data_IF_586011392682
#
_entry.id   IF_586011392682
#
_cell.length_a   1.000
_cell.length_b   1.000
_cell.length_c   1.000
_cell.angle_alpha   90.00
_cell.angle_beta   90.00
_cell.angle_gamma   90.00
#
_symmetry.space_group_name_H-M   'P 1'
#
loop_
_entity.id
_entity.type
_entity.pdbx_description
1 polymer ?
#
# COMPACT_ATOMS: atom_id res chain seq x y z
N UNK A 1 2.93 -22.47 -11.31
CA UNK A 1 2.57 -23.87 -10.55
C UNK A 1 0.63 -24.24 -10.73
N UNK A 2 0.55 -24.99 -11.02
CA UNK A 2 -1.25 -25.31 -11.20
C UNK A 2 -1.80 -24.92 -9.61
N UNK A 3 -2.72 -24.65 -9.75
CA UNK A 3 -3.49 -24.41 -8.00
C UNK A 3 -3.80 -25.82 -8.10
N UNK A 4 -3.31 -26.87 -7.32
CA UNK A 4 -4.44 -28.09 -6.99
C UNK A 4 -5.79 -27.50 -6.70
N UNK A 5 -6.77 -27.92 -7.20
CA UNK A 5 -8.34 -27.72 -6.95
C UNK A 5 -8.99 -28.42 -5.66
N UNK A 6 -8.01 -28.76 -5.04
CA UNK A 6 -8.33 -29.33 -3.58
C UNK A 6 -7.68 -29.02 -2.35
N UNK A 7 -7.32 -27.40 -2.00
CA UNK A 7 -7.02 -26.92 -1.08
C UNK A 7 -8.17 -26.67 0.03
N UNK A 8 -8.61 -27.42 0.91
CA UNK A 8 -9.29 -27.16 1.92
C UNK A 8 -8.64 -26.16 3.15
N UNK A 9 -8.70 -25.18 3.01
CA UNK A 9 -8.13 -24.09 4.17
C UNK A 9 -9.03 -25.25 5.36
N UNK A 10 -7.56 -24.91 6.56
CA UNK A 10 -8.31 -25.43 7.69
C UNK A 10 -9.35 -24.45 8.89
N UNK A 11 -10.17 -25.27 9.46
CA UNK A 11 -10.97 -24.70 10.11
C UNK A 11 -10.52 -23.94 11.63
N UNK A 12 -11.19 -23.55 11.85
CA UNK A 12 -11.41 -22.87 13.83
C UNK A 12 -11.92 -23.32 14.36
N UNK A 13 -12.25 -23.70 15.70
CA UNK A 13 -13.27 -24.26 16.49
C UNK A 13 -14.77 -23.64 16.48
N UNK A 14 -14.51 -22.91 15.83
CA UNK A 14 -15.84 -22.15 15.51
C UNK A 14 -16.40 -21.22 13.63
N UNK A 15 -15.91 -22.80 13.18
CA UNK A 15 -16.56 -23.30 12.00
C UNK A 15 -16.47 -22.13 10.96
N UNK A 16 -15.00 -21.27 10.92
CA UNK A 16 -14.84 -20.94 9.77
C UNK A 16 -13.08 -21.29 9.05
N UNK A 17 -12.77 -20.92 8.45
CA UNK A 17 -11.68 -20.55 7.67
C UNK A 17 -10.41 -20.23 8.22
N UNK A 18 -9.35 -20.87 8.69
CA UNK A 18 -8.60 -20.27 9.57
C UNK A 18 -7.49 -19.25 8.61
N UNK A 19 -7.91 -17.97 8.59
CA UNK A 19 -6.86 -17.07 8.24
C UNK A 19 -5.73 -16.21 9.02
N UNK A 20 -5.54 -16.84 10.08
CA UNK A 20 -5.28 -16.46 11.12
C UNK A 20 -3.24 -16.18 10.56
N UNK A 21 -2.19 -15.44 11.19
CA UNK A 21 -0.97 -15.30 11.14
C UNK A 21 -0.38 -13.92 10.10
N UNK A 22 0.93 -14.18 9.80
CA UNK A 22 1.18 -12.74 9.42
C UNK A 22 1.04 -13.06 7.84
N UNK A 23 1.03 -12.17 7.08
CA UNK A 23 0.09 -12.29 5.50
C UNK A 23 1.05 -10.90 4.94
N UNK A 24 1.36 -11.08 3.86
CA UNK A 24 2.01 -9.58 3.28
C UNK A 24 0.84 -8.99 1.84
N UNK A 25 0.73 -7.86 2.36
CA UNK A 25 0.13 -7.09 0.86
C UNK A 25 1.16 -6.05 -0.12
N UNK A 26 2.12 -6.68 0.40
CA UNK A 26 3.24 -6.48 -1.23
C UNK A 26 2.98 -6.66 -2.43
N UNK A 27 2.69 -5.53 -2.93
CA UNK A 27 2.43 -5.59 -4.37
C UNK A 27 2.81 -4.16 -5.00
N UNK A 28 2.94 -4.10 -6.48
CA UNK A 28 2.65 -3.18 -6.83
C UNK A 28 1.73 -2.81 -7.88
N UNK A 29 0.44 -3.49 -7.13
CA UNK A 29 -1.22 -2.96 -7.92
C UNK A 29 -1.41 -1.74 -7.37
N UNK A 30 -1.49 -0.01 -7.85
CA UNK A 30 -1.88 0.85 -7.16
C UNK A 30 -3.40 0.73 -7.01
N UNK A 31 -3.89 2.00 -6.01
CA UNK A 31 -5.02 1.99 -5.84
C UNK A 31 -5.72 2.92 -7.04
N UNK A 32 -5.65 3.07 -8.08
CA UNK A 32 -6.37 3.32 -9.33
C UNK A 32 -5.34 2.84 -10.26
N UNK A 33 -6.43 2.49 -11.17
CA UNK A 33 -5.45 1.80 -12.66
C UNK A 33 -4.53 2.95 -13.06
N UNK A 34 -3.36 2.86 -13.47
CA UNK A 34 -2.17 3.01 -14.70
C UNK A 34 -2.93 3.64 -15.43
N UNK A 35 -2.56 4.80 -16.46
CA UNK A 35 -2.97 4.87 -18.11
C UNK A 35 -2.65 3.75 -19.21
N UNK A 36 -1.65 3.13 -18.37
CA UNK A 36 -1.44 1.94 -19.48
C UNK A 36 -1.61 0.52 -19.30
N UNK A 37 -2.71 0.60 -18.89
CA UNK A 37 -3.90 -0.45 -18.68
C UNK A 37 -5.11 0.11 -18.95
N UNK A 38 -6.23 -0.79 -19.57
CA UNK A 38 -7.64 -0.50 -19.72
C UNK A 38 -8.22 -1.42 -18.94
N UNK A 39 -8.15 -3.15 -18.65
CA UNK A 39 -8.65 -4.20 -18.13
C UNK A 39 -8.21 -4.07 -16.69
N UNK A 40 -9.33 -4.47 -15.85
CA UNK A 40 -8.67 -4.62 -14.76
C UNK A 40 -7.82 -5.64 -14.29
N UNK A 41 -7.80 -6.90 -15.26
CA UNK A 41 -7.55 -8.19 -14.79
C UNK A 41 -6.24 -8.31 -16.43
N UNK A 42 -5.33 -8.35 -16.24
CA UNK A 42 -4.50 -9.09 -17.03
C UNK A 42 -3.72 -10.44 -17.17
N UNK A 43 -3.26 -10.91 -18.46
CA UNK A 43 -2.54 -12.13 -18.06
C UNK A 43 -1.29 -11.91 -17.78
N UNK A 44 -0.27 -12.89 -17.45
CA UNK A 44 1.29 -13.17 -16.66
C UNK A 44 1.89 -11.93 -17.91
N UNK A 45 1.83 -12.51 -19.28
CA UNK A 45 2.61 -11.75 -20.66
C UNK A 45 2.61 -10.49 -20.47
N UNK A 46 1.22 -9.93 -20.58
CA UNK A 46 0.93 -8.42 -20.33
C UNK A 46 1.60 -8.14 -19.07
N UNK A 47 1.49 -8.52 -17.97
CA UNK A 47 1.92 -8.14 -16.84
C UNK A 47 3.87 -7.68 -17.06
N UNK A 48 4.76 -9.04 -17.29
CA UNK A 48 5.66 -8.97 -17.43
C UNK A 48 6.07 -7.69 -18.37
N UNK A 49 5.50 -7.56 -19.45
CA UNK A 49 6.04 -6.42 -20.74
C UNK A 49 5.51 -4.99 -20.40
N UNK A 50 4.56 -4.52 -19.10
CA UNK A 50 4.11 -3.32 -19.12
C UNK A 50 4.56 -2.89 -17.92
N UNK A 51 4.97 -4.09 -16.85
CA UNK A 51 5.15 -3.68 -15.79
C UNK A 51 6.96 -3.20 -15.85
N UNK A 52 7.24 -2.33 -15.33
CA UNK A 52 8.65 -1.47 -14.85
C UNK A 52 9.19 -2.60 -14.24
N UNK A 53 10.80 -3.17 -14.76
CA UNK A 53 11.43 -4.20 -13.78
C UNK A 53 11.54 -3.17 -12.50
N UNK A 54 11.68 -4.58 -11.56
CA UNK A 54 12.25 -3.78 -10.19
C UNK A 54 13.18 -2.99 -9.68
N UNK A 55 14.11 -3.56 -10.31
CA UNK A 55 15.83 -3.52 -10.42
C UNK A 55 15.89 -2.07 -11.27
N UNK A 56 14.94 -1.43 -12.26
CA UNK A 56 14.84 -0.10 -12.74
C UNK A 56 14.25 1.50 -11.34
N UNK A 57 13.41 0.43 -10.48
CA UNK A 57 12.58 1.17 -9.31
C UNK A 57 13.88 1.59 -8.44
N UNK A 58 14.12 0.35 -8.58
CA UNK A 58 15.02 0.72 -7.03
C UNK A 58 16.67 1.09 -7.16
N UNK A 59 17.03 1.55 -8.22
CA UNK A 59 17.89 2.27 -8.94
C UNK A 59 17.22 4.00 -9.04
N UNK A 60 16.30 3.68 -9.00
CA UNK A 60 15.73 5.18 -9.35
C UNK A 60 15.60 5.57 -7.91
N UNK A 61 15.15 4.68 -7.02
CA UNK A 61 15.07 5.21 -5.49
C UNK A 61 16.84 5.46 -5.05
N UNK A 62 17.47 5.06 -5.34
CA UNK A 62 19.33 5.28 -4.96
C UNK A 62 19.49 6.70 -5.92
N UNK A 63 18.77 7.18 -6.48
CA UNK A 63 19.09 7.96 -7.57
C UNK A 63 18.04 9.47 -7.10
N UNK A 64 17.35 9.13 -5.88
CA UNK A 64 15.61 10.10 -5.41
C UNK A 64 15.91 11.31 -4.59
N UNK A 65 15.64 12.24 -4.15
CA UNK A 65 15.42 13.19 -3.10
C UNK A 65 16.83 13.24 -2.41
N UNK A 66 17.29 12.83 -1.17
CA UNK A 66 18.53 12.87 -0.73
C UNK A 66 19.55 11.93 -0.99
N UNK A 67 19.15 10.77 -1.73
CA UNK A 67 19.98 9.45 -2.21
C UNK A 67 20.82 10.02 -3.44
N UNK A 68 20.56 10.91 -3.52
CA UNK A 68 20.96 11.40 -5.42
C UNK A 68 22.87 11.14 -5.59
N UNK A 69 22.95 10.37 -6.16
CA UNK A 69 23.86 9.64 -6.58
C UNK A 69 24.79 10.87 -7.34
N UNK A 70 26.54 11.04 -6.98
CA UNK A 70 27.37 12.15 -7.36
C UNK A 70 26.74 13.36 -6.67
N UNK A 71 25.97 13.66 -5.69
CA UNK A 71 25.40 15.31 -5.61
C UNK A 71 26.15 14.96 -4.15
N UNK A 72 27.02 16.48 -4.09
CA UNK A 72 28.00 16.24 -3.39
C UNK A 72 26.93 16.63 -1.86
N UNK A 73 25.90 17.58 -2.22
CA UNK A 73 25.00 17.61 -0.77
C UNK A 73 23.76 16.33 -0.31
N UNK A 74 24.70 15.00 -0.92
CA UNK A 74 23.98 13.71 -0.56
C UNK A 74 24.00 13.51 1.07
N UNK A 75 23.07 13.17 1.66
CA UNK A 75 22.98 13.03 3.05
C UNK A 75 22.41 11.85 3.54
N UNK A 76 22.41 11.25 2.70
CA UNK A 76 22.18 9.18 2.68
C UNK A 76 20.39 9.78 2.35
N UNK A 77 20.15 8.60 2.60
CA UNK A 77 18.60 7.96 2.90
C UNK A 77 18.74 6.29 3.30
N UNK A 78 17.05 5.88 3.04
CA UNK A 78 17.26 4.72 3.48
C UNK A 78 17.55 3.72 2.64
N UNK A 79 18.44 2.69 2.93
CA UNK A 79 18.92 1.67 1.79
C UNK A 79 18.16 0.75 1.12
N UNK A 80 18.05 0.58 -0.51
CA UNK A 80 16.91 -0.13 -1.16
C UNK A 80 17.28 -1.52 -0.90
N UNK A 81 17.64 -2.24 0.00
CA UNK A 81 18.09 -3.52 0.33
C UNK A 81 16.62 -3.87 1.46
N UNK A 82 16.74 -2.72 1.61
CA UNK A 82 15.14 -2.90 2.87
C UNK A 82 13.61 -2.53 2.06
N UNK A 83 13.62 -2.21 0.60
CA UNK A 83 12.76 -1.93 -0.36
C UNK A 83 12.06 -3.37 -0.24
N UNK A 84 10.86 -3.52 -0.45
CA UNK A 84 10.11 -4.81 -0.48
C UNK A 84 8.70 -4.15 -1.17
N UNK A 85 9.02 -3.81 -2.42
CA UNK A 85 8.14 -3.17 -4.02
C UNK A 85 7.24 -4.59 -4.56
N UNK A 86 7.43 -5.87 -3.94
CA UNK A 86 6.90 -6.48 -4.78
C UNK A 86 7.82 -6.50 -6.42
N UNK A 87 7.61 -7.86 -7.11
CA UNK A 87 7.46 -7.93 -8.75
C UNK A 87 6.65 -8.21 -9.43
N UNK A 88 5.52 -7.83 -8.80
CA UNK A 88 4.29 -8.18 -9.86
C UNK A 88 3.61 -7.23 -9.41
N UNK A 89 2.25 -7.24 -9.96
CA UNK A 89 0.71 -6.94 -10.16
C UNK A 89 0.07 -7.93 -8.74
N UNK A 90 -0.91 -7.62 -7.69
CA UNK A 90 -1.26 -8.44 -7.12
C UNK A 90 -2.16 -9.75 -8.43
N UNK A 91 -1.75 -11.25 -7.97
CA UNK A 91 -2.33 -12.08 -8.36
C UNK A 91 -3.83 -12.28 -7.85
N UNK A 92 -4.70 -12.75 -8.26
CA UNK A 92 -6.32 -13.02 -7.93
C UNK A 92 -6.29 -13.82 -8.99
N UNK A 93 -7.19 -15.16 -8.63
CA UNK A 93 -7.53 -16.09 -9.34
C UNK A 93 -6.57 -16.64 -10.85
N UNK A 94 -5.10 -16.61 -10.58
CA UNK A 94 -4.51 -16.87 -11.75
C UNK A 94 -4.49 -15.51 -12.62
N UNK A 95 -4.85 -14.87 -12.48
CA UNK A 95 -4.57 -13.27 -13.01
C UNK A 95 -4.05 -11.85 -12.47
N UNK A 96 -3.36 -10.66 -12.94
CA UNK A 96 -3.09 -9.82 -12.16
C UNK A 96 -4.09 -8.90 -12.47
N UNK A 97 -3.55 -8.08 -11.26
CA UNK A 97 -5.06 -6.92 -10.73
C UNK A 97 -3.90 -5.73 -11.37
N UNK A 98 -4.67 -4.90 -11.74
CA UNK A 98 -3.37 -3.57 -12.45
C UNK A 98 -4.68 -2.18 -11.73
N UNK A 99 -5.28 -2.26 -10.94
CA UNK A 99 -6.27 -1.42 -9.50
C UNK A 99 -6.35 -2.06 -8.74
N UNK A 100 -6.58 -1.62 -7.51
CA UNK A 100 -7.08 -1.84 -5.82
C UNK A 100 -9.00 -1.66 -6.11
N UNK A 101 -9.03 -0.15 -7.00
CA UNK A 101 -10.39 -0.05 -6.77
C UNK A 101 -10.50 -0.76 -8.37
N UNK A 102 -11.81 -1.66 -8.18
CA UNK A 102 -12.69 -2.59 -9.04
C UNK A 102 -14.20 -1.94 -9.48
N UNK A 103 -14.52 -1.33 -8.87
CA UNK A 103 -15.89 -0.34 -8.92
C UNK A 103 -15.44 1.15 -8.98
N UNK A 104 -15.39 1.82 -9.65
CA UNK A 104 -15.64 2.32 -11.25
C UNK A 104 -15.11 1.53 -12.01
N UNK A 105 -15.51 0.59 -13.21
CA UNK A 105 -15.09 -0.04 -14.18
C UNK A 105 -13.44 0.59 -14.46
N UNK A 106 -13.27 1.45 -14.63
CA UNK A 106 -12.39 2.28 -15.38
C UNK A 106 -11.00 2.51 -14.39
N UNK A 107 -11.60 1.64 -12.82
CA UNK A 107 -10.36 1.49 -11.34
C UNK A 107 -9.88 2.83 -11.18
N UNK A 108 -11.04 4.07 -11.03
CA UNK A 108 -10.47 5.35 -10.85
C UNK A 108 -11.61 5.94 -9.74
N UNK A 109 -11.00 6.92 -8.67
CA UNK A 109 -11.84 7.22 -7.55
C UNK A 109 -12.50 8.16 -8.52
N UNK A 110 -14.27 7.83 -7.82
CA UNK A 110 -15.18 8.45 -9.13
C UNK A 110 -15.32 9.51 -7.81
N UNK A 111 -14.56 10.68 -8.26
CA UNK A 111 -14.86 11.96 -7.88
C UNK A 111 -15.99 12.85 -8.03
N UNK A 112 -16.69 13.46 -7.24
CA UNK A 112 -17.69 14.30 -7.08
C UNK A 112 -16.84 15.64 -7.49
N UNK A 113 -18.25 16.48 -8.26
CA UNK A 113 -17.20 17.89 -8.68
C UNK A 113 -17.11 18.83 -7.61
N UNK A 114 -15.66 19.02 -8.16
CA UNK A 114 -14.64 19.85 -7.44
C UNK A 114 -13.54 18.80 -6.72
N UNK A 115 -14.50 17.47 -6.33
CA UNK A 115 -13.52 16.81 -5.48
C UNK A 115 -12.38 16.70 -5.54
N UNK A 116 -12.18 16.49 -6.92
CA UNK A 116 -10.51 15.96 -7.40
C UNK A 116 -9.27 17.46 -6.97
N UNK A 117 -10.29 18.92 -7.09
CA UNK A 117 -9.40 19.74 -7.25
C UNK A 117 -9.26 20.32 -5.15
N UNK A 118 -10.44 19.76 -4.79
CA UNK A 118 -10.22 19.89 -3.23
C UNK A 118 -9.31 18.75 -2.73
N UNK A 119 -9.25 17.58 -3.50
CA UNK A 119 -8.26 17.00 -2.41
C UNK A 119 -6.52 16.80 -2.78
N UNK A 120 -6.66 18.04 -3.92
CA UNK A 120 -5.17 18.61 -4.58
C UNK A 120 -5.09 19.34 -3.73
N UNK A 121 -6.01 20.47 -3.29
CA UNK A 121 -5.72 21.27 -2.34
C UNK A 121 -4.97 21.10 -0.89
N UNK A 122 -6.27 19.95 -0.74
CA UNK A 122 -5.29 19.28 1.32
C UNK A 122 -4.13 18.93 1.21
N UNK A 123 -3.22 18.45 0.04
CA UNK A 123 -2.54 17.43 -0.34
C UNK A 123 -1.60 18.81 -0.23
N UNK A 124 -1.78 19.75 -0.53
CA UNK A 124 -0.95 21.03 -0.28
C UNK A 124 -0.72 21.79 0.92
N UNK A 125 -1.38 21.56 1.66
CA UNK A 125 -2.10 21.85 2.88
C UNK A 125 -1.61 21.50 3.89
N UNK A 126 -1.19 19.82 3.55
CA UNK A 126 -0.39 19.00 4.75
C UNK A 126 0.86 19.42 5.03
N UNK A 127 1.56 20.50 4.36
CA UNK A 127 3.13 21.60 4.52
C UNK A 127 2.99 22.43 4.72
N UNK A 128 1.49 22.98 5.31
CA UNK A 128 1.15 24.66 5.65
C UNK A 128 1.39 24.23 6.57
N UNK A 129 2.18 25.12 7.79
CA UNK A 129 2.24 25.07 9.16
C UNK A 129 1.30 26.58 9.56
N UNK A 130 0.60 26.76 11.13
CA UNK A 130 0.66 27.68 11.67
C UNK A 130 1.78 28.71 11.36
N UNK A 131 1.44 29.97 10.88
CA UNK A 131 2.67 31.15 10.39
C UNK A 131 3.14 31.37 12.33
N UNK A 132 2.84 30.84 13.59
CA UNK A 132 3.13 30.94 14.45
C UNK A 132 4.06 29.51 15.27
N UNK A 133 4.00 28.34 14.10
CA UNK A 133 4.76 27.41 14.54
C UNK A 133 5.92 26.90 13.61
N UNK A 134 7.04 26.57 13.47
CA UNK A 134 8.21 26.11 12.64
C UNK A 134 7.43 24.56 12.43
N UNK A 135 8.21 23.97 11.24
CA UNK A 135 7.91 22.47 10.88
C UNK A 135 8.50 21.56 12.08
N UNK A 136 9.34 21.99 13.35
CA UNK A 136 9.82 21.13 13.98
C UNK A 136 9.86 22.06 15.42
N UNK A 137 9.06 22.93 15.36
CA UNK A 137 8.47 23.71 16.89
C UNK A 137 8.01 23.06 17.63
N UNK A 138 8.41 22.08 18.62
CA UNK A 138 7.89 21.10 19.44
C UNK A 138 6.93 19.77 18.60
N UNK A 139 6.83 19.30 19.62
CA UNK A 139 5.61 17.92 18.63
C UNK A 139 4.12 18.58 18.30
N UNK A 140 3.72 19.40 18.67
CA UNK A 140 2.30 20.00 17.29
C UNK A 140 2.62 20.25 16.54
N UNK A 141 4.56 20.95 16.03
CA UNK A 141 4.60 21.43 14.90
C UNK A 141 5.02 20.11 13.67
N UNK A 142 4.98 18.92 14.05
CA UNK A 142 5.50 17.66 13.55
C UNK A 142 4.12 17.01 12.77
N UNK A 143 3.94 16.54 11.78
CA UNK A 143 3.28 15.63 11.21
C UNK A 143 2.68 14.53 11.88
N UNK A 144 1.37 13.88 11.49
CA UNK A 144 1.47 12.96 12.70
C UNK A 144 2.50 11.62 11.89
N UNK A 145 2.87 11.68 10.86
CA UNK A 145 4.16 10.36 10.04
C UNK A 145 5.59 10.70 11.25
N UNK A 146 6.00 11.71 11.39
CA UNK A 146 6.76 12.10 12.13
C UNK A 146 6.87 11.62 13.16
N UNK A 147 5.79 11.42 14.13
CA UNK A 147 5.34 11.06 15.29
C UNK A 147 5.04 9.82 15.59
N UNK A 148 4.76 8.69 14.34
CA UNK A 148 4.77 7.19 14.43
C UNK A 148 3.08 7.78 14.86
N UNK A 149 2.29 8.47 14.90
CA UNK A 149 0.84 8.60 14.95
C UNK A 149 -0.16 8.02 13.90
N UNK A 150 0.75 8.49 12.23
CA UNK A 150 -0.22 7.88 11.28
C UNK A 150 0.98 7.78 10.50
N UNK A 151 0.84 6.91 9.35
CA UNK A 151 1.79 6.37 8.57
C UNK A 151 0.94 6.59 7.22
N UNK A 152 2.10 6.50 6.06
CA UNK A 152 1.31 6.03 4.49
C UNK A 152 0.81 4.99 3.85
N UNK A 153 1.43 3.70 4.61
CA UNK A 153 0.76 2.19 4.22
C UNK A 153 -0.24 2.06 5.17
N UNK A 154 -0.44 2.94 6.03
CA UNK A 154 -1.40 1.81 7.72
C UNK A 154 -2.31 2.37 7.62
N UNK A 155 -3.13 3.06 6.78
CA UNK A 155 -4.13 4.19 6.36
C UNK A 155 -5.15 2.64 5.43
N UNK A 156 -6.35 2.53 5.99
CA UNK A 156 -7.30 1.89 5.44
C UNK A 156 -7.65 2.97 3.75
N UNK A 157 -8.33 2.31 2.95
CA UNK A 157 -7.62 0.44 2.55
C UNK A 157 -5.93 0.67 2.82
N UNK A 158 -5.46 -0.60 3.17
CA UNK A 158 -3.98 -0.52 3.31
C UNK A 158 -3.60 -0.64 2.13
N UNK A 159 -2.60 0.67 1.76
CA UNK A 159 -1.94 0.09 0.51
C UNK A 159 -0.37 -0.28 0.72
N UNK A 160 0.32 -1.26 -0.27
CA UNK A 160 1.45 -1.62 -0.34
C UNK A 160 2.71 -0.21 -0.58
N UNK A 161 3.57 -0.32 0.18
CA UNK A 161 4.70 1.11 0.00
C UNK A 161 6.10 0.07 0.08
N UNK A 162 6.61 1.17 -0.06
CA UNK A 162 8.19 0.27 -0.08
C UNK A 162 8.95 -0.19 0.86
N UNK A 163 8.21 -0.47 1.91
CA UNK A 163 8.57 -1.67 2.82
C UNK A 163 7.43 -1.54 4.12
N UNK A 164 7.60 -2.55 4.97
CA UNK A 164 6.82 -2.92 6.04
C UNK A 164 4.96 -3.19 5.91
N UNK A 165 5.21 -3.86 4.86
CA UNK A 165 3.95 -4.50 3.99
C UNK A 165 3.69 -5.58 4.71
N UNK A 166 3.92 -5.84 5.76
CA UNK A 166 3.26 -7.02 6.30
C UNK A 166 1.80 -6.76 7.03
N UNK A 167 0.76 -7.70 7.58
CA UNK A 167 -0.09 -7.63 8.21
C UNK A 167 -0.63 -8.72 8.94
N UNK A 168 -0.92 -8.77 10.50
CA UNK A 168 -1.06 -9.88 11.31
C UNK A 168 -2.76 -9.81 10.87
N UNK A 169 -3.40 -11.03 10.90
CA UNK A 169 -4.95 -11.45 11.16
C UNK A 169 -4.71 -11.95 12.07
N UNK A 170 -5.63 -11.67 12.67
CA UNK A 170 -6.33 -12.10 14.10
C UNK A 170 -7.88 -12.61 14.13
N UNK A 171 -8.37 -13.44 14.21
CA UNK A 171 -9.79 -13.88 14.68
C UNK A 171 -10.46 -14.44 15.56
N UNK A 172 -11.67 -14.21 15.91
CA UNK A 172 -12.70 -14.40 17.07
C UNK A 172 -13.80 -14.23 16.23
N UNK A 173 -14.85 -15.03 17.28
CA UNK A 173 -16.47 -15.77 16.34
C UNK A 173 -16.95 -14.60 16.22
N UNK A 174 -16.84 -13.33 16.08
CA UNK A 174 -17.72 -12.30 15.81
C UNK A 174 -16.86 -11.33 15.22
N UNK A 175 -15.39 -10.70 14.92
CA UNK A 175 -14.44 -10.15 14.76
C UNK A 175 -13.22 -10.48 14.64
N UNK A 176 -13.02 -9.80 13.07
CA UNK A 176 -11.49 -10.24 12.46
C UNK A 176 -11.08 -8.53 13.22
N UNK A 177 -9.28 -8.97 13.10
CA UNK A 177 -8.09 -7.54 13.63
C UNK A 177 -7.31 -7.78 12.68
N UNK A 178 -7.32 -6.83 11.47
CA UNK A 178 -5.99 -6.29 10.57
C UNK A 178 -5.08 -5.64 11.49
N UNK A 179 -3.89 -6.28 11.59
CA UNK A 179 -2.75 -5.08 12.47
C UNK A 179 -1.75 -4.87 11.18
N UNK A 180 -1.81 -3.71 11.28
CA UNK A 180 -0.20 -3.35 9.79
C UNK A 180 0.66 -3.63 10.42
N UNK A 181 2.00 -4.17 10.39
CA UNK A 181 3.35 -3.54 11.06
C UNK A 181 3.61 -2.04 10.91
N UNK A 182 3.64 -1.29 9.99
CA UNK A 182 3.97 0.23 10.08
C UNK A 182 2.69 0.78 10.94
N UNK A 183 3.18 1.36 12.05
CA UNK A 183 2.99 2.21 13.19
C UNK A 183 2.25 1.47 13.72
N UNK A 184 1.58 0.02 13.72
CA UNK A 184 0.94 -1.00 14.40
C UNK A 184 -0.90 -0.61 14.20
N UNK A 185 -1.00 -0.29 13.19
CA UNK A 185 -2.80 0.42 13.13
C UNK A 185 -3.88 -1.20 13.04
N UNK A 186 -4.52 -0.75 13.99
CA UNK A 186 -5.22 -1.77 13.98
C UNK A 186 -6.79 -1.71 13.13
N UNK A 187 -6.87 -2.74 12.23
CA UNK A 187 -8.77 -2.91 12.31
C UNK A 187 -9.57 -3.37 12.40
N UNK A 188 -10.59 -3.47 13.52
CA UNK A 188 -10.88 -4.51 13.97
C UNK A 188 -12.72 -4.40 13.08
N UNK A 189 -12.75 -5.38 12.29
CA UNK A 189 -13.74 -6.05 11.50
C UNK A 189 -14.78 -6.68 12.30
N UNK A 190 -16.15 -6.43 12.50
CA UNK A 190 -17.26 -7.03 13.19
C UNK A 190 -17.52 -7.87 11.54
N UNK A 191 -17.75 -9.38 11.89
CA UNK A 191 -17.99 -10.06 10.98
C UNK A 191 -19.67 -11.01 11.27
N UNK A 192 -20.04 -11.59 10.01
CA UNK A 192 -21.66 -11.66 10.91
C UNK A 192 -21.26 -13.45 10.70
N UNK A 193 -21.27 -14.38 11.52
CA UNK A 193 -21.46 -15.68 10.97
C UNK A 193 -22.65 -16.08 10.13
#
# INVERSE_FOLDING_TARGET
MAQDSSYEAPMLDFGVPDLQGIWTYETRTGLQRPAQYTELEIDEETMINTLEPTSTVLDDYQNFGTNRQNDPANVGGYDPEYFSIGDSLAEIDGKYRTSIITDPPDGRIPYREQGAAIRRQQARSVFQFPESQGRSDGPEGRALSDRCLKAFSSSTPFISSVYNNNMQIVQSPDHVVLVVEMVHDARIVKIDQ
#
